data_IF_756009531374
#
_entry.id   IF_756009531374
#
_cell.length_a   1.000
_cell.length_b   1.000
_cell.length_c   1.000
_cell.angle_alpha   90.00
_cell.angle_beta   90.00
_cell.angle_gamma   90.00
#
_symmetry.space_group_name_H-M   'P 1'
#
loop_
_entity.id
_entity.type
_entity.pdbx_description
1 polymer ?
#
# COMPACT_ATOMS: atom_id res chain seq x y z
N UNK A 1 -18.47 -11.57 -37.30
CA UNK A 1 -18.75 -12.73 -36.09
C UNK A 1 -17.62 -11.62 -35.49
N UNK A 2 -18.78 -10.80 -34.28
CA UNK A 2 -17.68 -10.08 -32.78
C UNK A 2 -17.81 -10.94 -32.35
N UNK A 3 -16.20 -11.36 -32.05
CA UNK A 3 -15.81 -12.08 -31.17
C UNK A 3 -16.55 -12.07 -29.27
N UNK A 4 -17.29 -13.12 -29.35
CA UNK A 4 -17.35 -13.17 -27.83
C UNK A 4 -16.26 -12.65 -27.07
N UNK A 5 -16.36 -11.27 -26.58
CA UNK A 5 -15.67 -11.49 -25.13
C UNK A 5 -15.64 -12.20 -24.03
N UNK A 6 -14.69 -13.33 -23.94
CA UNK A 6 -15.14 -14.56 -23.40
C UNK A 6 -14.54 -13.86 -21.59
N UNK A 7 -15.75 -13.23 -21.11
CA UNK A 7 -15.91 -12.54 -20.23
C UNK A 7 -14.57 -13.61 -18.89
N UNK A 8 -14.36 -14.67 -19.01
CA UNK A 8 -13.78 -15.79 -18.20
C UNK A 8 -12.12 -15.57 -18.49
N UNK A 9 -11.88 -15.17 -19.46
CA UNK A 9 -10.39 -14.91 -19.91
C UNK A 9 -10.27 -13.60 -19.07
N UNK A 10 -10.65 -12.59 -18.37
CA UNK A 10 -10.60 -11.62 -17.56
C UNK A 10 -9.97 -12.12 -16.15
N UNK A 11 -8.46 -12.21 -15.97
CA UNK A 11 -8.17 -12.59 -14.12
C UNK A 11 -8.30 -12.58 -13.97
N UNK A 12 -8.95 -13.17 -12.47
CA UNK A 12 -9.91 -12.40 -11.35
C UNK A 12 -8.47 -11.76 -10.74
N UNK A 13 -9.42 -10.49 -10.43
CA UNK A 13 -7.85 -9.32 -9.85
C UNK A 13 -8.99 -9.46 -8.49
N UNK A 14 -7.93 -9.84 -6.92
CA UNK A 14 -7.80 -10.04 -5.59
C UNK A 14 -7.54 -8.35 -5.69
N UNK A 15 -8.14 -7.80 -4.40
CA UNK A 15 -7.69 -6.41 -3.72
C UNK A 15 -7.84 -6.23 -2.55
N UNK A 16 -7.16 -5.57 -1.51
CA UNK A 16 -7.18 -4.80 -0.62
C UNK A 16 -8.34 -3.70 -0.33
N UNK A 17 -9.24 -3.62 0.38
CA UNK A 17 -10.28 -2.06 0.77
C UNK A 17 -8.82 -1.22 0.41
N UNK A 18 -8.11 -1.18 1.57
CA UNK A 18 -7.61 -0.76 2.79
C UNK A 18 -5.85 -0.04 1.87
N UNK A 19 -5.52 -0.85 0.88
CA UNK A 19 -4.43 -0.50 0.38
C UNK A 19 -4.44 -0.80 -1.12
N UNK A 20 -3.47 -0.38 -2.10
CA UNK A 20 -3.60 -0.02 -3.65
C UNK A 20 -3.10 -1.62 -4.08
N UNK A 21 -2.39 -2.60 -3.51
CA UNK A 21 -2.11 -3.91 -3.90
C UNK A 21 -3.63 -4.60 -4.35
N UNK A 22 -3.76 -5.37 -5.87
CA UNK A 22 -3.92 -6.41 -6.44
C UNK A 22 -3.12 -7.00 -6.95
N UNK A 23 -3.95 -8.50 -6.83
CA UNK A 23 -3.20 -9.58 -7.23
C UNK A 23 -4.16 -11.04 -7.89
N UNK A 24 -3.46 -11.64 -8.80
CA UNK A 24 -4.29 -12.21 -9.56
C UNK A 24 -4.12 -14.09 -9.61
N UNK A 25 -3.54 -14.43 -8.24
CA UNK A 25 -3.46 -15.54 -7.34
C UNK A 25 -4.01 -15.87 -6.75
N UNK A 26 -5.30 -17.02 -6.21
CA UNK A 26 -6.26 -17.21 -5.90
C UNK A 26 -5.35 -17.88 -4.54
N UNK A 27 -4.50 -18.77 -4.33
CA UNK A 27 -3.44 -19.34 -3.73
C UNK A 27 -2.69 -18.20 -2.77
N UNK A 28 -2.58 -16.95 -3.07
CA UNK A 28 -1.79 -15.87 -2.46
C UNK A 28 -2.42 -15.16 -1.64
N UNK A 29 -2.52 -14.73 -0.20
CA UNK A 29 -3.08 -13.94 0.89
C UNK A 29 -2.60 -12.27 1.70
N UNK A 30 -3.79 -11.69 1.53
CA UNK A 30 -3.47 -10.34 2.25
C UNK A 30 -3.73 -9.94 3.36
N UNK A 31 -2.81 -9.74 3.98
CA UNK A 31 -3.44 -9.38 5.62
C UNK A 31 -3.46 -8.24 5.77
N UNK A 32 -5.05 -7.90 5.90
CA UNK A 32 -5.60 -6.54 6.33
C UNK A 32 -5.22 -5.52 7.45
N UNK A 33 -4.51 -6.32 7.86
CA UNK A 33 -4.22 -5.29 8.96
C UNK A 33 -2.38 -4.86 9.02
N UNK A 34 -1.62 -5.56 8.24
CA UNK A 34 -0.85 -5.41 7.93
C UNK A 34 -0.06 -4.88 6.48
N UNK A 35 -1.21 -5.18 5.43
CA UNK A 35 -0.96 -5.04 3.97
C UNK A 35 -0.18 -6.19 3.54
N UNK A 36 0.78 -6.59 4.29
CA UNK A 36 0.93 -7.29 3.64
C UNK A 36 0.86 -8.78 2.36
N UNK A 37 1.36 -8.86 1.38
CA UNK A 37 0.51 -10.22 0.30
C UNK A 37 1.64 -10.93 0.32
N UNK A 38 1.12 -12.61 0.76
CA UNK A 38 2.11 -13.28 1.22
C UNK A 38 1.60 -14.61 0.19
N UNK A 39 2.17 -15.25 -0.91
CA UNK A 39 2.35 -15.91 -2.11
C UNK A 39 1.48 -17.51 -1.49
N UNK A 40 1.40 -17.93 -0.07
CA UNK A 40 0.63 -18.97 -0.12
C UNK A 40 -0.61 -18.61 1.11
N UNK A 41 -1.92 -18.80 1.51
CA UNK A 41 -2.50 -18.79 2.59
C UNK A 41 -2.38 -19.67 3.94
N UNK A 42 -1.66 -20.81 3.87
CA UNK A 42 -1.09 -22.04 4.74
C UNK A 42 0.27 -21.81 4.71
N UNK A 43 1.20 -21.12 4.20
CA UNK A 43 2.14 -20.93 4.42
C UNK A 43 3.26 -19.85 4.81
N UNK A 44 3.21 -18.97 4.24
CA UNK A 44 3.42 -16.97 4.44
C UNK A 44 2.64 -16.56 5.44
N UNK A 45 1.36 -16.49 4.81
CA UNK A 45 -0.22 -16.16 5.84
C UNK A 45 0.33 -16.38 7.13
N UNK A 46 0.12 -17.72 7.72
CA UNK A 46 0.13 -18.26 8.76
C UNK A 46 1.09 -18.12 9.85
N UNK A 47 1.98 -18.18 8.99
CA UNK A 47 3.45 -17.96 9.69
C UNK A 47 3.80 -16.51 10.28
N UNK A 48 3.25 -15.59 9.51
CA UNK A 48 3.20 -14.32 10.39
C UNK A 48 2.21 -13.80 11.11
N UNK A 49 1.47 -14.84 11.20
CA UNK A 49 0.47 -14.23 12.48
C UNK A 49 0.51 -15.29 13.38
N UNK A 50 2.02 -15.34 14.50
CA UNK A 50 1.73 -15.97 15.52
C UNK A 50 1.22 -15.13 16.61
N UNK A 51 -0.04 -16.27 17.02
CA UNK A 51 -0.89 -16.23 18.35
C UNK A 51 -1.44 -14.80 17.82
N UNK A 52 -2.21 -15.14 16.82
CA UNK A 52 -2.99 -13.92 16.01
C UNK A 52 -2.68 -12.42 15.99
N UNK A 53 -1.14 -12.07 16.04
CA UNK A 53 -0.66 -11.19 16.29
C UNK A 53 0.48 -11.06 14.64
N UNK A 54 0.10 -9.99 13.99
CA UNK A 54 1.31 -9.42 13.04
C UNK A 54 2.69 -9.52 12.75
N UNK A 55 3.43 -10.24 13.13
CA UNK A 55 4.66 -10.42 13.05
C UNK A 55 5.42 -9.80 11.55
N UNK A 56 6.81 -8.75 11.68
CA UNK A 56 6.71 -8.52 10.22
C UNK A 56 7.56 -9.62 9.05
N UNK A 57 7.34 -9.78 8.42
CA UNK A 57 7.62 -11.27 7.86
C UNK A 57 9.12 -11.34 7.46
N UNK A 58 9.97 -10.32 7.42
CA UNK A 58 11.57 -10.58 7.73
C UNK A 58 12.08 -11.43 9.52
N UNK A 59 10.65 -11.17 10.30
CA UNK A 59 11.52 -11.61 11.81
C UNK A 59 10.53 -13.17 11.43
N UNK A 60 9.94 -13.93 10.83
CA UNK A 60 9.62 -15.01 10.61
C UNK A 60 10.28 -15.48 9.28
N UNK A 61 11.33 -15.09 9.00
CA UNK A 61 12.03 -15.54 8.37
C UNK A 61 11.38 -15.89 6.76
N UNK A 62 10.22 -15.12 6.29
CA UNK A 62 9.37 -15.23 5.44
C UNK A 62 11.01 -14.46 4.46
N UNK A 63 11.13 -14.65 2.78
CA UNK A 63 11.65 -13.88 2.16
C UNK A 63 10.70 -12.87 1.24
N UNK A 64 11.10 -11.79 0.39
CA UNK A 64 10.14 -11.40 -0.49
C UNK A 64 10.83 -11.45 -1.39
N UNK A 65 9.65 -11.97 -2.60
CA UNK A 65 9.82 -12.04 -3.91
C UNK A 65 8.85 -11.63 -4.78
N UNK A 66 9.34 -10.73 -5.91
CA UNK A 66 7.79 -10.43 -6.75
C UNK A 66 6.82 -9.42 -6.02
N UNK A 67 7.13 -8.82 -4.64
CA UNK A 67 5.86 -8.76 -4.43
C UNK A 67 5.15 -9.19 -3.05
N UNK A 68 5.84 -10.59 -3.14
CA UNK A 68 5.09 -12.12 -2.18
C UNK A 68 5.99 -12.05 -1.48
N UNK A 69 5.64 -12.26 -0.48
CA UNK A 69 6.20 -12.73 1.10
C UNK A 69 5.80 -14.45 0.99
N UNK A 70 7.45 -15.10 1.38
CA UNK A 70 6.69 -16.46 0.71
C UNK A 70 8.16 -17.36 1.55
N UNK A 71 7.69 -18.44 2.05
CA UNK A 71 8.67 -19.31 2.73
C UNK A 71 9.38 -20.27 1.64
N UNK A 72 11.07 -20.45 2.29
CA UNK A 72 12.00 -20.96 1.72
C UNK A 72 11.47 -22.06 0.80
N UNK A 73 11.72 -21.90 -0.80
CA UNK A 73 11.71 -23.12 -1.71
C UNK A 73 10.36 -22.90 -2.67
N UNK A 74 9.23 -22.08 -2.17
CA UNK A 74 8.14 -21.66 -2.90
C UNK A 74 7.96 -21.07 -3.49
N UNK A 75 7.29 -20.78 -5.01
CA UNK A 75 7.45 -19.82 -6.04
C UNK A 75 6.24 -18.80 -5.57
N UNK A 76 6.31 -17.56 -6.03
CA UNK A 76 5.44 -16.55 -6.43
C UNK A 76 4.27 -16.94 -7.71
N UNK A 77 3.01 -16.83 -7.38
CA UNK A 77 2.30 -17.66 -8.02
C UNK A 77 1.86 -16.46 -9.33
N UNK A 78 2.39 -15.63 -9.05
CA UNK A 78 1.74 -14.44 -10.43
C UNK A 78 2.79 -13.03 -9.86
N UNK A 79 2.04 -12.12 -10.13
CA UNK A 79 2.31 -10.71 -10.10
C UNK A 79 0.94 -9.86 -9.10
N UNK A 80 1.77 -8.71 -8.34
CA UNK A 80 1.08 -8.11 -7.49
C UNK A 80 1.18 -6.51 -8.63
N UNK A 81 0.41 -6.08 -8.97
CA UNK A 81 -0.44 -4.67 -9.52
C UNK A 81 -0.39 -3.81 -8.01
N UNK A 82 -0.53 -2.77 -8.70
CA UNK A 82 -0.36 -1.33 -7.67
C UNK A 82 -1.38 -0.74 -8.13
N UNK A 83 -2.99 -0.42 -7.86
CA UNK A 83 -3.57 1.17 -8.61
C UNK A 83 -2.68 2.04 -8.34
N UNK A 84 -2.02 2.70 -9.72
CA UNK A 84 -1.33 3.92 -9.89
C UNK A 84 -1.87 4.64 -9.43
N UNK A 85 -2.30 5.47 -8.28
CA UNK A 85 -3.48 6.49 -8.33
C UNK A 85 -2.61 7.86 -8.42
N UNK A 86 -3.26 8.52 -9.16
CA UNK A 86 -2.65 9.80 -9.64
C UNK A 86 -2.85 10.42 -8.14
N UNK A 87 -2.10 10.85 -7.30
CA UNK A 87 -2.59 11.91 -6.96
C UNK A 87 -0.88 12.78 -6.52
N UNK A 88 -1.39 13.83 -7.34
CA UNK A 88 -0.40 15.43 -6.98
C UNK A 88 -1.00 16.45 -7.28
N UNK A 89 -0.70 17.25 -5.87
CA UNK A 89 -1.23 19.02 -5.66
C UNK A 89 -2.52 18.82 -4.95
N UNK A 90 -2.65 19.36 -3.38
CA UNK A 90 -1.38 20.01 -3.30
C UNK A 90 -1.89 20.83 -1.89
N UNK A 91 -1.40 20.32 -0.48
CA UNK A 91 -1.84 21.01 0.32
C UNK A 91 -0.40 22.49 0.66
N UNK A 92 -1.05 23.42 0.74
CA UNK A 92 -0.67 24.44 0.74
C UNK A 92 -1.56 26.07 1.24
N UNK A 93 -1.59 25.71 2.39
CA UNK A 93 -2.32 26.79 3.35
C UNK A 93 -1.23 27.87 3.42
N UNK A 94 -1.41 28.95 3.29
CA UNK A 94 -0.27 30.42 3.12
C UNK A 94 -0.88 30.80 4.65
N UNK A 95 -0.52 30.56 6.01
CA UNK A 95 -0.65 30.91 6.95
C UNK A 95 0.52 31.73 6.90
N UNK A 96 0.41 33.41 6.10
CA UNK A 96 1.26 34.32 6.11
C UNK A 96 0.64 35.88 6.53
N UNK A 97 0.52 36.03 7.63
CA UNK A 97 0.62 37.82 7.51
C UNK A 97 -0.34 38.15 8.60
N UNK A 98 0.15 37.92 9.94
CA UNK A 98 -0.06 38.84 11.57
C UNK A 98 0.45 40.08 10.98
N UNK A 99 -0.47 40.99 10.69
CA UNK A 99 0.06 42.86 10.89
C UNK A 99 -0.01 43.56 12.38
N UNK A 100 1.03 43.32 12.95
CA UNK A 100 0.90 44.80 13.94
C UNK A 100 0.68 45.92 13.57
N UNK A 101 -0.62 46.28 13.79
CA UNK A 101 -1.30 48.12 13.65
C UNK A 101 -0.56 48.65 15.35
N UNK A 102 0.36 49.69 15.53
CA UNK A 102 0.95 50.35 16.77
C UNK A 102 2.17 50.82 16.26
N UNK A 103 2.52 51.83 16.17
CA UNK A 103 2.26 53.14 17.06
C UNK A 103 3.35 53.33 17.61
N UNK A 104 3.69 54.17 16.80
CA UNK A 104 4.87 55.02 17.89
C UNK A 104 5.44 55.91 17.54
N UNK A 105 5.56 57.44 17.46
CA UNK A 105 5.94 58.20 17.07
C UNK A 105 7.35 58.67 17.97
N UNK A 106 8.43 58.91 16.95
CA UNK A 106 9.50 60.13 17.91
C UNK A 106 10.28 60.61 16.91
N UNK A 107 10.50 62.43 16.80
CA UNK A 107 11.40 63.33 17.23
C UNK A 107 13.00 63.46 16.40
N UNK A 108 12.71 64.58 15.29
CA UNK A 108 13.68 65.09 15.01
C UNK A 108 13.67 66.59 15.17
N UNK A 109 13.83 67.58 15.57
CA UNK A 109 15.25 68.05 16.34
C UNK A 109 15.77 68.75 15.30
N UNK A 110 16.26 69.90 15.93
CA UNK A 110 17.63 70.59 14.92
C UNK A 110 17.07 71.51 13.81
#
# INVERSE_FOLDING_TARGET
MAGRDNEYERPILLGCGGCDARWTALAAAHCPSCHETFAGATTGFDAHRVNGVCQPPQCVGLRHDRGYWLVAGEQPPGRILHRSGQRAGGGGDPSGSARPRGGGEVRMAG
#
